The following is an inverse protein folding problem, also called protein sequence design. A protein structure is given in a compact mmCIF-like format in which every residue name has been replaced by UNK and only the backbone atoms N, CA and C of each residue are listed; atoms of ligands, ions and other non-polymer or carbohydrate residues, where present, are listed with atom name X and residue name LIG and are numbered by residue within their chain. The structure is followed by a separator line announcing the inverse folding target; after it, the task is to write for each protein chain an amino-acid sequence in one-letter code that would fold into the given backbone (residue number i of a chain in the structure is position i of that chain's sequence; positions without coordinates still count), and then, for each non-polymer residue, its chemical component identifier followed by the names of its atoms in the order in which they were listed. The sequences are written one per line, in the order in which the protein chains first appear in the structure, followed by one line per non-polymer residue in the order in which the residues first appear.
data_IF_307445217883
#
_entry.id   IF_307445217883
#
_cell.length_a   1.000
_cell.length_b   1.000
_cell.length_c   1.000
_cell.angle_alpha   90.00
_cell.angle_beta   90.00
_cell.angle_gamma   90.00
#
_symmetry.space_group_name_H-M   'P 1'
#
loop_
_entity.id
_entity.type
_entity.pdbx_description
1 polymer ?
#
# COMPACT_ATOMS: atom_id res chain seq x y z
N UNK A 1 -36.53 -34.12 -4.81
CA UNK A 1 -35.18 -34.70 -5.34
C UNK A 1 -34.83 -33.58 -6.45
N UNK A 2 -34.86 -33.42 -7.85
CA UNK A 2 -34.46 -32.10 -8.45
C UNK A 2 -34.13 -30.99 -7.79
N UNK A 3 -34.93 -30.62 -7.44
CA UNK A 3 -35.43 -28.90 -6.85
C UNK A 3 -34.54 -28.68 -5.97
N UNK A 4 -33.95 -30.24 -4.76
CA UNK A 4 -32.78 -29.44 -4.12
C UNK A 4 -31.47 -29.41 -4.81
N UNK A 5 -31.39 -30.37 -5.66
CA UNK A 5 -30.08 -30.59 -6.74
C UNK A 5 -29.78 -29.28 -7.01
N UNK A 6 -30.87 -28.18 -7.91
CA UNK A 6 -30.61 -27.19 -8.42
C UNK A 6 -30.36 -26.07 -7.16
N UNK A 7 -31.01 -26.29 -6.08
CA UNK A 7 -30.70 -24.92 -4.93
C UNK A 7 -29.42 -25.46 -4.57
N UNK A 8 -28.43 -26.29 -4.42
CA UNK A 8 -27.40 -27.20 -3.93
C UNK A 8 -26.40 -26.77 -4.86
N UNK A 9 -27.00 -27.11 -6.14
CA UNK A 9 -25.87 -26.64 -7.18
C UNK A 9 -25.88 -25.23 -7.04
N UNK A 10 -26.97 -23.88 -7.46
CA UNK A 10 -27.10 -22.48 -7.22
C UNK A 10 -26.00 -22.30 -6.27
N UNK A 11 -26.13 -22.98 -4.36
CA UNK A 11 -25.64 -22.46 -3.61
C UNK A 11 -24.04 -22.74 -3.64
N UNK A 12 -23.47 -24.09 -4.61
CA UNK A 12 -22.00 -24.10 -4.87
C UNK A 12 -21.78 -23.26 -5.75
N UNK A 13 -22.32 -22.77 -6.30
CA UNK A 13 -21.47 -21.57 -7.80
C UNK A 13 -21.49 -20.51 -6.99
N UNK A 14 -22.00 -19.90 -6.05
CA UNK A 14 -22.26 -18.40 -5.33
C UNK A 14 -20.83 -18.61 -4.54
N UNK A 15 -20.77 -20.09 -3.98
CA UNK A 15 -20.15 -20.02 -2.59
C UNK A 15 -18.60 -19.94 -3.46
N UNK A 16 -18.44 -20.72 -4.69
CA UNK A 16 -17.04 -20.80 -5.48
C UNK A 16 -17.02 -19.24 -5.96
N UNK A 17 -17.98 -18.33 -6.24
CA UNK A 17 -17.87 -16.71 -7.33
C UNK A 17 -17.14 -16.19 -5.63
N UNK A 18 -17.66 -16.00 -4.79
CA UNK A 18 -17.52 -15.45 -3.59
C UNK A 18 -16.30 -15.92 -3.16
N UNK A 19 -15.46 -16.98 -2.73
CA UNK A 19 -14.45 -17.02 -2.38
C UNK A 19 -13.09 -16.84 -3.47
N UNK A 20 -13.20 -16.97 -4.99
CA UNK A 20 -12.62 -16.33 -6.35
C UNK A 20 -12.30 -14.85 -5.89
N UNK A 21 -13.53 -14.32 -5.24
CA UNK A 21 -13.33 -12.90 -5.28
C UNK A 21 -12.77 -12.50 -4.77
N UNK A 22 -12.86 -13.61 -3.20
CA UNK A 22 -11.99 -12.77 -1.91
C UNK A 22 -10.71 -13.20 -1.93
N UNK A 23 -10.33 -14.68 -2.46
CA UNK A 23 -8.71 -14.61 -3.32
C UNK A 23 -8.26 -12.72 -4.28
N UNK A 24 -8.98 -12.39 -4.84
CA UNK A 24 -8.35 -11.20 -5.49
C UNK A 24 -8.43 -10.27 -4.88
N UNK A 25 -9.84 -10.17 -3.68
CA UNK A 25 -9.85 -8.71 -3.35
C UNK A 25 -8.92 -8.83 -2.35
N UNK A 26 -8.48 -10.15 -1.27
CA UNK A 26 -7.56 -10.26 -0.45
C UNK A 26 -5.85 -10.03 -0.90
N UNK A 27 -5.70 -10.47 -2.35
CA UNK A 27 -4.23 -10.56 -2.87
C UNK A 27 -4.47 -9.00 -3.12
N UNK A 28 -5.06 -8.62 -3.89
CA UNK A 28 -5.01 -6.99 -4.65
C UNK A 28 -4.62 -6.06 -3.34
N UNK A 29 -5.43 -6.77 -2.68
CA UNK A 29 -5.27 -4.89 -1.39
C UNK A 29 -3.69 -5.65 -1.05
N UNK A 30 -3.29 -6.65 -0.27
CA UNK A 30 -2.23 -6.74 -0.02
C UNK A 30 -0.87 -6.27 -0.53
N UNK A 31 -1.08 -6.63 -1.81
CA UNK A 31 -0.08 -5.96 -3.31
C UNK A 31 0.07 -4.77 -3.24
N UNK A 32 -1.29 -4.14 -3.35
CA UNK A 32 -1.26 -2.47 -3.64
C UNK A 32 -0.66 -2.14 -2.07
N UNK A 33 -1.13 -2.43 -0.76
CA UNK A 33 -0.26 -2.16 0.34
C UNK A 33 1.26 -1.93 0.21
N UNK A 34 1.88 -3.18 -0.46
CA UNK A 34 3.17 -3.79 -0.81
C UNK A 34 3.86 -2.83 -1.68
N UNK A 35 3.15 -2.30 -3.36
CA UNK A 35 3.61 -1.63 -4.15
C UNK A 35 3.75 -0.06 -3.43
N UNK A 36 2.60 0.41 -2.59
CA UNK A 36 2.75 1.81 -1.81
C UNK A 36 3.70 1.95 -0.94
N UNK A 37 4.23 0.42 -0.31
CA UNK A 37 5.82 0.70 0.69
C UNK A 37 7.02 0.32 -0.27
N UNK A 38 7.10 0.99 -1.34
CA UNK A 38 8.19 1.19 -1.87
C UNK A 38 8.98 2.06 -2.42
N UNK A 39 10.21 2.91 -2.23
CA UNK A 39 10.44 4.44 -2.37
C UNK A 39 10.00 4.82 -3.35
N UNK A 40 10.26 4.35 -4.55
CA UNK A 40 9.64 4.64 -5.78
C UNK A 40 8.00 5.38 -5.91
N UNK A 41 7.13 4.50 -4.95
CA UNK A 41 5.85 5.34 -4.54
C UNK A 41 5.83 6.68 -4.17
N UNK A 42 6.94 6.58 -2.65
CA UNK A 42 7.03 7.82 -1.73
C UNK A 42 7.53 8.95 -2.71
N UNK A 43 8.54 8.73 -3.68
CA UNK A 43 8.90 9.67 -4.23
C UNK A 43 8.26 10.67 -5.24
N UNK A 44 6.95 9.45 -5.92
CA UNK A 44 5.73 9.84 -7.11
C UNK A 44 5.43 11.13 -7.11
N UNK A 45 5.20 11.73 -5.93
CA UNK A 45 4.87 12.91 -5.02
C UNK A 45 5.98 14.14 -5.93
N UNK A 46 5.85 15.01 -6.21
CA UNK A 46 6.95 16.21 -5.95
C UNK A 46 7.11 16.86 -5.12
N UNK A 47 6.14 16.53 -3.84
CA UNK A 47 6.83 17.31 -2.84
C UNK A 47 7.81 16.41 -1.69
N UNK A 48 7.57 15.55 -2.37
CA UNK A 48 8.92 13.83 -1.55
C UNK A 48 10.09 14.01 -2.49
N UNK A 49 10.06 14.25 -3.91
CA UNK A 49 10.83 13.61 -4.50
C UNK A 49 11.70 15.22 -4.53
N UNK A 50 11.23 16.13 -4.76
CA UNK A 50 12.00 17.50 -4.67
C UNK A 50 12.92 18.13 -3.33
N UNK A 51 11.75 17.34 -2.58
CA UNK A 51 12.58 18.25 -1.00
C UNK A 51 12.84 17.00 -0.26
N UNK A 52 12.31 15.94 0.36
CA UNK A 52 13.13 15.45 1.90
C UNK A 52 13.62 13.90 0.56
N UNK A 53 13.54 13.18 -0.52
CA UNK A 53 14.41 12.53 -1.14
C UNK A 53 16.11 12.97 -1.36
N UNK A 54 16.29 14.56 -1.88
CA UNK A 54 17.01 15.60 -2.40
C UNK A 54 17.95 15.90 -0.58
N UNK A 55 17.60 15.76 -0.03
CA UNK A 55 17.86 15.91 2.00
C UNK A 55 18.87 14.04 1.68
N UNK A 56 17.63 13.53 1.75
CA UNK A 56 17.98 11.87 2.29
C UNK A 56 19.18 11.18 1.29
N UNK A 57 19.11 11.74 0.13
CA UNK A 57 20.35 11.58 -0.61
C UNK A 57 22.02 12.13 -0.04
N UNK A 58 21.51 12.54 0.49
CA UNK A 58 22.84 13.24 1.17
C UNK A 58 23.41 12.69 2.31
N UNK A 59 22.33 12.18 2.80
CA UNK A 59 22.86 11.04 4.16
C UNK A 59 23.36 9.76 3.93
N UNK A 60 23.86 9.40 5.33
CA UNK A 60 24.74 8.31 5.39
C UNK A 60 23.11 6.44 5.46
N UNK A 61 22.30 6.99 4.93
CA UNK A 61 21.22 6.42 5.09
C UNK A 61 20.84 5.88 3.25
N UNK A 62 21.32 6.70 2.59
CA UNK A 62 21.48 6.77 1.13
C UNK A 62 22.89 5.88 0.84
N UNK A 63 23.57 6.69 1.46
CA UNK A 63 25.58 6.05 0.71
C UNK A 63 26.44 6.15 2.14
N UNK A 64 26.38 4.48 2.89
CA UNK A 64 27.36 3.87 3.56
C UNK A 64 27.93 2.79 3.20
N UNK A 65 28.82 2.92 4.10
CA UNK A 65 30.00 1.85 4.09
C UNK A 65 29.87 0.59 4.27
N UNK A 66 28.65 -0.24 4.30
CA UNK A 66 28.66 -1.54 4.33
C UNK A 66 27.64 -2.10 3.60
N UNK A 67 26.88 -0.83 2.01
CA UNK A 67 26.23 -1.33 1.17
C UNK A 67 24.93 -1.71 1.11
N UNK A 68 24.45 -1.42 2.65
CA UNK A 68 23.04 -2.01 2.70
C UNK A 68 22.38 -0.51 3.29
N UNK A 69 21.02 -0.10 2.56
CA UNK A 69 20.75 1.08 2.18
C UNK A 69 19.18 1.22 2.68
N UNK A 70 18.90 1.95 3.90
CA UNK A 70 17.54 2.05 4.37
C UNK A 70 16.81 2.90 3.73
N UNK A 71 15.56 2.93 3.17
CA UNK A 71 14.99 3.72 2.08
C UNK A 71 13.31 3.91 3.30
N UNK A 72 12.74 4.96 2.39
CA UNK A 72 11.95 5.70 2.77
C UNK A 72 10.79 4.48 3.77
N UNK A 73 10.32 3.52 3.04
CA UNK A 73 9.09 2.30 4.17
C UNK A 73 10.20 1.95 4.96
N UNK A 74 11.63 1.55 5.63
CA UNK A 74 12.10 0.89 6.59
C UNK A 74 12.23 1.87 7.50
N UNK A 75 11.87 3.01 7.83
CA UNK A 75 12.36 3.60 8.95
C UNK A 75 10.63 3.98 8.89
N UNK A 76 9.51 4.91 8.34
CA UNK A 76 8.38 5.21 8.00
C UNK A 76 7.13 4.40 8.25
N UNK A 77 7.41 3.39 7.64
CA UNK A 77 6.07 2.38 7.86
C UNK A 77 6.03 0.67 8.55
N UNK A 78 5.34 0.69 9.35
CA UNK A 78 5.52 -0.44 10.50
C UNK A 78 5.61 -1.63 9.99
N UNK A 79 5.91 -2.54 10.46
CA UNK A 79 6.13 -3.98 9.44
C UNK A 79 5.05 -4.43 9.93
N UNK A 80 4.23 -4.89 11.34
CA UNK A 80 3.65 -5.32 12.20
C UNK A 80 1.97 -4.95 11.17
N UNK A 81 1.21 -5.67 10.96
CA UNK A 81 0.26 -5.56 9.50
C UNK A 81 -0.70 -4.66 10.77
N UNK A 82 -1.43 -4.58 11.47
CA UNK A 82 -2.04 -3.65 12.33
C UNK A 82 -1.43 -2.06 12.42
N UNK A 83 -0.29 -2.13 12.83
CA UNK A 83 -0.22 -1.12 12.54
C UNK A 83 0.09 -0.13 11.28
N UNK A 84 0.93 -1.09 9.96
CA UNK A 84 1.02 -0.53 8.91
C UNK A 84 -0.20 -0.03 8.08
N UNK A 85 -1.41 -1.04 8.72
CA UNK A 85 -2.74 -0.03 8.32
C UNK A 85 -2.89 0.93 8.67
N UNK A 86 -3.21 0.80 9.90
CA UNK A 86 -3.15 2.21 10.36
C UNK A 86 -2.67 3.14 10.06
N UNK A 87 -1.27 3.01 9.97
CA UNK A 87 -0.74 4.44 9.57
C UNK A 87 -1.15 4.50 7.97
N UNK A 88 -1.33 3.86 7.28
CA UNK A 88 -2.06 4.05 5.75
C UNK A 88 -2.75 4.45 5.97
N UNK A 89 -3.83 4.55 6.81
CA UNK A 89 -5.16 5.02 7.26
C UNK A 89 -5.44 6.49 7.67
N UNK A 90 -3.89 6.70 8.38
CA UNK A 90 -3.71 8.06 8.98
C UNK A 90 -3.14 8.82 7.50
N UNK A 91 -2.13 8.58 6.85
CA UNK A 91 -1.41 8.46 5.63
C UNK A 91 -2.81 9.14 4.10
N UNK A 92 -3.75 8.91 5.02
CA UNK A 92 -4.42 9.07 3.62
C UNK A 92 -4.80 10.81 3.61
N UNK A 93 -4.76 11.35 4.90
CA UNK A 93 -5.09 12.61 4.72
C UNK A 93 -4.06 13.46 3.89
N UNK A 94 -2.91 13.08 3.45
CA UNK A 94 -1.96 13.88 2.80
C UNK A 94 -2.67 13.97 1.72
N UNK A 95 -3.15 12.50 0.83
CA UNK A 95 -3.77 12.27 0.06
C UNK A 95 -5.20 13.26 -0.51
N UNK A 96 -5.76 13.73 0.43
CA UNK A 96 -6.59 14.81 0.56
C UNK A 96 -6.22 16.18 0.46
N UNK A 97 -5.66 16.46 1.02
CA UNK A 97 -4.60 17.89 1.69
C UNK A 97 -3.97 18.28 0.42
N UNK A 98 -3.35 17.33 -0.52
CA UNK A 98 -3.14 16.95 -2.17
C UNK A 98 -4.06 16.96 -3.37
N UNK A 99 -5.01 16.63 -2.65
CA UNK A 99 -6.52 17.28 -3.95
C UNK A 99 -7.19 18.33 -3.66
N UNK A 100 -7.19 18.66 -2.17
CA UNK A 100 -7.36 19.84 -1.73
C UNK A 100 -6.29 21.36 -2.80
N UNK A 101 -5.11 21.29 -3.06
CA UNK A 101 -4.22 22.14 -3.10
C UNK A 101 -3.46 22.43 -1.70
N UNK A 102 -3.78 22.16 -0.97
CA UNK A 102 -3.42 22.85 0.82
C UNK A 102 -1.69 22.25 0.94
N UNK A 103 -1.68 21.21 0.12
CA UNK A 103 -0.08 21.03 -0.21
C UNK A 103 0.26 20.50 -1.73
N UNK A 104 1.57 21.62 -1.83
CA UNK A 104 1.70 21.36 -3.31
C UNK A 104 3.27 22.20 -3.08
N UNK A 105 4.26 21.98 -2.07
CA UNK A 105 5.57 22.70 -1.86
C UNK A 105 6.15 22.05 -2.84
N UNK A 106 7.11 23.00 -3.70
CA UNK A 106 8.05 22.32 -4.77
C UNK A 106 9.30 22.77 -4.14
#
# INVERSE_FOLDING_TARGET
MSKQIKIAGASIGVLLVAFVVGIFFWGGFNWAMEATNTEEFCISCHEMRENVYVEYVNTIHYSNRTGVRATCPDCHVPKEWVYKVKRKIQATNELYHKALGSIDTR
#
